data_IF_952565198204
#
_entry.id   IF_952565198204
#
_cell.length_a   1.000
_cell.length_b   1.000
_cell.length_c   1.000
_cell.angle_alpha   90.00
_cell.angle_beta   90.00
_cell.angle_gamma   90.00
#
_symmetry.space_group_name_H-M   'P 1'
#
loop_
_entity.id
_entity.type
_entity.pdbx_description
1 polymer ?
#
# COMPACT_ATOMS: atom_id res chain seq x y z
N UNK A 1 10.20 24.46 -5.98
CA UNK A 1 9.53 23.23 -5.47
C UNK A 1 8.22 22.31 -5.75
N UNK A 2 8.62 21.24 -5.54
CA UNK A 2 7.40 20.31 -5.62
C UNK A 2 6.55 20.16 -4.61
N UNK A 3 5.34 20.44 -4.36
CA UNK A 3 4.84 19.87 -3.54
C UNK A 3 4.44 18.78 -3.25
N UNK A 4 4.60 17.87 -2.41
CA UNK A 4 4.70 16.45 -1.65
C UNK A 4 3.21 16.08 -1.52
N UNK A 5 2.64 16.29 -2.59
CA UNK A 5 1.13 15.69 -2.31
C UNK A 5 0.63 14.42 -2.15
N UNK A 6 -0.18 13.64 -1.66
CA UNK A 6 -1.08 12.09 -1.37
C UNK A 6 -2.04 12.77 -2.14
N UNK A 7 -2.35 11.48 -3.35
CA UNK A 7 -3.41 11.71 -4.25
C UNK A 7 -3.67 10.51 -4.83
N UNK A 8 -5.14 10.48 -4.28
CA UNK A 8 -5.69 9.03 -4.95
C UNK A 8 -7.31 9.12 -5.60
N UNK A 9 -7.69 8.60 -6.80
CA UNK A 9 -8.75 8.41 -6.73
C UNK A 9 -10.08 8.02 -6.31
N UNK A 10 -11.29 8.39 -6.16
CA UNK A 10 -12.17 7.69 -5.94
C UNK A 10 -12.77 6.36 -6.02
N UNK A 11 -12.34 6.30 -6.91
CA UNK A 11 -12.35 4.48 -7.81
C UNK A 11 -11.18 3.83 -8.36
N UNK A 12 -10.95 2.60 -8.01
CA UNK A 12 -9.46 2.29 -8.55
C UNK A 12 -9.69 1.36 -10.03
N UNK A 13 -11.04 0.93 -9.82
CA UNK A 13 -11.52 -0.03 -11.24
C UNK A 13 -13.20 0.69 -11.72
N UNK A 14 -13.02 1.00 -13.09
CA UNK A 14 -14.63 1.40 -13.35
C UNK A 14 -14.36 0.86 -14.89
N UNK A 15 -15.78 0.59 -15.51
CA UNK A 15 -16.14 0.44 -16.90
C UNK A 15 -14.61 -0.02 -17.51
N UNK A 16 -14.73 -1.42 -17.02
CA UNK A 16 -13.48 -2.33 -17.67
C UNK A 16 -11.94 -2.05 -17.37
N UNK A 17 -11.72 -0.77 -16.55
CA UNK A 17 -10.35 0.01 -16.57
C UNK A 17 -10.16 0.03 -14.95
N UNK A 18 -9.05 -0.81 -14.71
CA UNK A 18 -8.50 -0.65 -13.62
C UNK A 18 -7.53 0.01 -13.44
N UNK A 19 -7.13 0.76 -12.41
CA UNK A 19 -5.74 1.47 -12.18
C UNK A 19 -4.82 1.07 -11.80
N UNK A 20 -3.57 1.28 -11.85
CA UNK A 20 -2.07 0.62 -11.96
C UNK A 20 -1.26 1.74 -11.44
N UNK A 21 -0.55 1.50 -9.74
CA UNK A 21 0.79 2.44 -9.71
C UNK A 21 0.80 4.05 -9.95
N UNK A 22 1.40 4.66 -10.38
CA UNK A 22 1.19 6.07 -10.44
C UNK A 22 -0.05 6.85 -10.50
N UNK A 23 -1.29 6.28 -11.62
CA UNK A 23 -2.09 6.50 -11.54
C UNK A 23 -3.32 6.16 -11.08
N UNK A 24 -3.06 5.28 -9.80
CA UNK A 24 -3.96 5.00 -8.85
C UNK A 24 -3.38 5.64 -7.74
N UNK A 25 -2.60 5.95 -7.68
CA UNK A 25 -1.52 6.89 -5.36
C UNK A 25 -0.67 7.11 -6.15
N UNK A 26 -0.27 8.42 -5.91
CA UNK A 26 0.40 9.78 -5.79
C UNK A 26 1.16 9.49 -4.49
N UNK A 27 2.27 8.83 -4.21
CA UNK A 27 2.60 9.04 -2.80
C UNK A 27 4.20 10.13 -2.69
N UNK A 28 4.76 10.46 -1.94
CA UNK A 28 5.77 11.15 -1.60
C UNK A 28 6.54 10.18 -1.79
N UNK A 29 8.14 10.23 -2.07
CA UNK A 29 9.42 9.06 -2.37
C UNK A 29 10.00 8.52 -1.04
N UNK A 30 9.28 8.69 0.17
CA UNK A 30 9.35 8.14 1.39
C UNK A 30 9.93 6.39 1.74
N UNK A 31 11.00 5.97 1.23
CA UNK A 31 11.04 4.68 1.73
C UNK A 31 10.90 3.79 0.60
N UNK A 32 11.11 4.37 -0.99
CA UNK A 32 10.65 3.88 -1.96
C UNK A 32 8.98 3.21 -2.71
N UNK A 33 7.94 3.30 -1.01
CA UNK A 33 6.47 2.86 -1.33
C UNK A 33 6.00 3.14 -2.34
N UNK A 34 6.23 3.93 -3.47
CA UNK A 34 4.94 4.12 -4.81
C UNK A 34 5.59 3.10 -5.63
N UNK A 35 6.47 2.69 -6.32
CA UNK A 35 7.25 1.24 -6.53
C UNK A 35 6.73 0.18 -5.96
N UNK A 36 6.37 0.02 -5.09
CA UNK A 36 6.67 -1.25 -4.23
C UNK A 36 4.29 -1.47 -4.42
N UNK A 37 3.96 -0.17 -4.01
CA UNK A 37 2.28 -0.40 -4.27
C UNK A 37 2.00 -0.77 -5.90
N UNK A 38 2.84 -0.08 -6.48
CA UNK A 38 2.31 -0.47 -8.32
C UNK A 38 2.70 -2.36 -8.05
N UNK A 39 3.84 -2.53 -8.05
CA UNK A 39 3.71 -3.96 -8.12
C UNK A 39 2.78 -4.95 -7.38
N UNK A 40 2.38 -4.36 -6.04
CA UNK A 40 1.22 -5.25 -5.69
C UNK A 40 -0.12 -4.63 -6.55
N UNK A 41 -0.81 -4.07 -6.87
CA UNK A 41 -1.32 -3.82 -7.66
C UNK A 41 -1.41 -4.53 -9.21
N UNK A 42 -0.18 -4.76 -9.70
CA UNK A 42 -0.33 -5.44 -10.59
C UNK A 42 -0.71 -7.03 -10.39
N UNK A 43 -0.22 -7.55 -9.23
CA UNK A 43 -0.43 -8.70 -8.53
C UNK A 43 -1.52 -8.45 -8.49
N UNK A 44 -2.12 -8.10 -7.26
CA UNK A 44 -3.88 -8.07 -7.33
C UNK A 44 -4.57 -8.07 -8.53
N UNK A 45 -4.27 -7.31 -9.46
CA UNK A 45 -4.78 -7.53 -10.52
C UNK A 45 -4.85 -8.73 -11.34
N UNK A 46 -3.70 -9.11 -10.75
CA UNK A 46 -3.39 -10.27 -12.12
C UNK A 46 -4.20 -11.46 -11.58
N UNK A 47 -4.17 -11.96 -9.99
CA UNK A 47 -4.85 -12.45 -9.16
C UNK A 47 -6.42 -12.94 -10.04
N UNK A 48 -6.89 -11.40 -9.10
CA UNK A 48 -8.27 -11.62 -9.33
C UNK A 48 -8.99 -11.37 -10.81
N UNK A 49 -8.25 -11.18 -12.12
CA UNK A 49 -8.60 -11.00 -13.26
C UNK A 49 -8.24 -12.86 -13.62
N UNK A 50 -7.06 -13.35 -13.68
CA UNK A 50 -7.03 -14.87 -13.17
C UNK A 50 -7.79 -15.54 -13.16
N UNK A 51 -8.01 -15.58 -11.77
CA UNK A 51 -9.31 -16.71 -10.55
C UNK A 51 -10.51 -16.12 -11.79
N UNK A 52 -11.06 -14.96 -11.91
CA UNK A 52 -12.33 -14.52 -12.91
C UNK A 52 -12.34 -15.43 -13.91
N UNK A 53 -11.02 -15.62 -14.82
CA UNK A 53 -10.82 -15.99 -16.10
C UNK A 53 -10.94 -17.64 -15.99
N UNK A 54 -10.19 -18.44 -14.96
CA UNK A 54 -10.30 -19.91 -14.50
C UNK A 54 -11.73 -20.13 -13.99
N UNK A 55 -12.53 -19.39 -14.00
CA UNK A 55 -13.93 -19.43 -13.05
C UNK A 55 -15.00 -19.33 -14.43
N UNK A 56 -14.69 -18.83 -15.63
CA UNK A 56 -15.51 -18.47 -16.57
C UNK A 56 -16.49 -17.07 -16.59
N UNK A 57 -16.41 -16.54 -15.28
CA UNK A 57 -16.28 -15.16 -15.45
C UNK A 57 -15.66 -14.30 -16.32
N UNK A 58 -16.25 -12.68 -16.54
CA UNK A 58 -15.91 -11.69 -17.47
C UNK A 58 -14.80 -10.90 -16.15
N UNK A 59 -13.71 -10.69 -16.67
CA UNK A 59 -12.56 -10.20 -15.88
C UNK A 59 -12.82 -8.34 -15.73
N UNK A 60 -13.49 -8.18 -16.50
CA UNK A 60 -14.05 -6.67 -16.69
C UNK A 60 -15.47 -6.73 -16.57
N UNK A 61 -16.21 -7.34 -15.58
CA UNK A 61 -17.37 -7.33 -15.05
C UNK A 61 -17.57 -6.27 -13.67
N UNK A 62 -18.29 -6.02 -13.57
CA UNK A 62 -18.29 -4.79 -12.33
C UNK A 62 -18.01 -6.02 -10.86
N UNK A 63 -18.72 -6.72 -11.04
CA UNK A 63 -18.33 -7.67 -9.77
C UNK A 63 -16.95 -8.07 -9.34
N UNK A 64 -16.17 -8.37 -10.73
CA UNK A 64 -14.59 -8.39 -10.78
C UNK A 64 -14.05 -7.25 -10.20
N UNK A 65 -14.27 -6.12 -11.11
CA UNK A 65 -14.05 -5.26 -10.29
C UNK A 65 -13.97 -3.95 -9.21
N UNK A 66 -15.38 -4.74 -9.07
CA UNK A 66 -15.50 -4.17 -7.11
C UNK A 66 -14.68 -5.03 -6.36
N UNK A 67 -14.29 -6.49 -6.82
CA UNK A 67 -13.47 -7.15 -5.55
C UNK A 67 -11.61 -6.56 -5.94
N UNK A 68 -11.34 -5.88 -7.07
CA UNK A 68 -9.97 -5.64 -7.13
C UNK A 68 -10.11 -4.03 -6.68
N UNK A 69 -11.64 -3.33 -6.16
CA UNK A 69 -11.57 -2.10 -5.79
C UNK A 69 -11.44 -2.34 -3.83
N UNK A 70 -12.14 -3.00 -3.59
CA UNK A 70 -12.43 -3.39 -2.28
C UNK A 70 -10.53 -3.94 -1.66
N UNK A 71 -9.83 -4.54 -2.48
CA UNK A 71 -8.55 -5.01 -2.21
C UNK A 71 -7.58 -3.62 -2.15
N UNK A 72 -7.48 -2.84 -3.10
CA UNK A 72 -6.78 -1.67 -3.25
C UNK A 72 -7.39 -0.80 -2.31
N UNK A 73 -8.50 -0.31 -2.17
CA UNK A 73 -8.65 0.82 -1.31
C UNK A 73 -8.55 0.17 0.62
N UNK A 74 -8.72 -0.77 0.58
CA UNK A 74 -7.79 -1.42 2.04
C UNK A 74 -6.24 -1.08 1.99
N UNK A 75 -5.48 -1.69 1.10
CA UNK A 75 -4.06 -1.64 1.31
C UNK A 75 -3.44 -0.32 1.11
N UNK A 76 -4.02 0.61 0.27
CA UNK A 76 -4.24 1.70 -0.10
C UNK A 76 -4.23 2.58 0.81
N UNK A 77 -5.40 2.76 1.60
CA UNK A 77 -5.63 3.35 2.80
C UNK A 77 -4.65 2.98 4.35
N UNK A 78 -4.34 1.74 4.25
CA UNK A 78 -3.71 1.72 5.68
C UNK A 78 -2.16 2.30 5.10
N UNK A 79 -1.62 2.05 4.08
CA UNK A 79 -0.46 2.51 3.51
C UNK A 79 -0.09 4.13 3.84
N UNK A 80 -0.88 4.66 2.98
CA UNK A 80 -0.88 6.42 3.68
C UNK A 80 -1.32 6.76 4.54
N UNK A 81 -2.00 6.03 5.83
CA UNK A 81 -1.87 6.43 6.81
C UNK A 81 -0.10 6.13 7.45
N UNK A 82 0.36 5.35 7.26
CA UNK A 82 1.48 4.79 7.67
C UNK A 82 2.97 5.62 7.02
N UNK A 83 2.87 6.03 5.80
CA UNK A 83 3.28 7.26 5.37
C UNK A 83 2.73 8.63 5.84
N UNK A 84 1.64 8.83 6.37
CA UNK A 84 1.38 10.42 6.71
C UNK A 84 2.07 10.45 7.99
N UNK A 85 2.06 9.45 8.73
CA UNK A 85 2.39 9.21 10.55
C UNK A 85 4.14 9.72 10.55
N UNK A 86 4.19 8.79 9.73
CA UNK A 86 6.21 8.39 9.33
C UNK A 86 6.61 10.26 8.78
N UNK A 87 5.92 10.27 7.40
CA UNK A 87 6.03 11.42 7.53
C UNK A 87 5.86 13.04 8.61
N UNK A 88 4.79 13.25 9.26
CA UNK A 88 4.59 13.87 10.68
C UNK A 88 5.83 13.38 11.60
N UNK A 89 6.14 12.47 11.68
CA UNK A 89 6.84 12.33 12.46
C UNK A 89 8.48 12.64 12.21
N UNK A 90 9.61 12.83 10.68
CA UNK A 90 9.99 13.04 10.19
C UNK A 90 9.90 14.61 10.41
N UNK A 91 9.00 15.15 9.98
CA UNK A 91 8.99 17.19 9.78
C UNK A 91 8.82 17.56 11.41
N UNK A 92 8.19 16.89 12.07
CA UNK A 92 8.10 17.34 13.51
C UNK A 92 9.53 17.85 14.51
N UNK A 93 9.87 19.07 14.79
CA UNK A 93 10.72 19.40 15.50
C UNK A 93 10.28 19.59 16.91
N UNK A 94 9.50 18.84 17.47
CA UNK A 94 8.94 18.95 18.81
C UNK A 94 10.21 17.95 19.73
N UNK A 95 10.56 18.05 20.71
CA UNK A 95 11.36 17.06 21.37
C UNK A 95 10.50 15.93 22.22
N UNK A 96 9.65 15.93 22.29
CA UNK A 96 8.49 14.57 22.57
C UNK A 96 8.47 13.99 21.58
N UNK A 97 8.85 14.26 19.95
CA UNK A 97 8.80 13.28 19.06
C UNK A 97 10.02 13.06 18.66
N UNK A 98 10.73 13.45 18.72
CA UNK A 98 12.46 12.95 19.05
C UNK A 98 12.74 11.89 19.39
N UNK A 99 11.88 12.39 20.93
CA UNK A 99 11.98 10.62 21.91
C UNK A 99 11.29 9.94 21.62
N UNK A 100 10.18 9.68 21.27
CA UNK A 100 9.36 8.68 20.92
C UNK A 100 9.86 8.00 19.54
N UNK A 101 9.80 8.45 18.63
CA UNK A 101 10.92 8.25 17.66
C UNK A 101 12.33 7.34 17.89
N UNK A 102 13.45 8.43 18.42
CA UNK A 102 14.17 7.16 19.18
C UNK A 102 13.89 5.94 20.31
N UNK A 103 12.97 6.08 20.99
CA UNK A 103 12.29 5.01 21.56
C UNK A 103 11.79 3.76 21.01
N UNK A 104 10.80 4.33 19.79
CA UNK A 104 10.61 3.27 18.56
C UNK A 104 11.21 2.87 17.74
N UNK A 105 12.37 3.19 17.54
CA UNK A 105 13.68 2.63 16.95
C UNK A 105 14.32 1.27 16.97
N UNK A 106 14.60 2.18 18.82
CA UNK A 106 15.26 1.40 19.66
C UNK A 106 14.43 -0.18 20.15
N UNK A 107 13.13 0.27 19.99
CA UNK A 107 12.33 -1.22 20.33
C UNK A 107 11.88 -2.12 19.45
N UNK A 108 12.28 -1.31 18.02
CA UNK A 108 11.98 -2.30 16.68
C UNK A 108 13.81 -2.71 16.35
N UNK A 109 15.22 -2.01 16.93
CA UNK A 109 16.22 -2.95 16.51
C UNK A 109 16.31 -4.09 18.01
N UNK A 110 15.74 -3.55 19.07
CA UNK A 110 15.96 -4.51 20.48
C UNK A 110 14.93 -6.15 20.12
N UNK A 111 13.73 -5.84 19.68
CA UNK A 111 12.89 -6.49 19.93
C UNK A 111 12.65 -7.46 18.85
N UNK A 112 13.36 -8.95 18.19
CA UNK A 112 13.26 -9.26 17.26
C UNK A 112 12.25 -9.80 16.21
N UNK A 113 10.77 -10.05 17.34
CA UNK A 113 9.74 -10.09 16.59
C UNK A 113 9.48 -9.33 16.13
N UNK A 114 8.74 -8.04 16.95
CA UNK A 114 8.78 -6.41 16.27
C UNK A 114 9.69 -6.13 14.86
N UNK A 115 10.37 -6.78 14.82
CA UNK A 115 11.60 -6.30 13.59
C UNK A 115 11.22 -6.96 12.62
N UNK A 116 10.69 -8.46 13.09
CA UNK A 116 10.29 -9.26 11.43
C UNK A 116 8.80 -8.99 11.11
N UNK A 117 8.16 -8.47 11.93
CA UNK A 117 6.88 -8.09 12.08
C UNK A 117 6.73 -6.61 10.67
N UNK A 118 7.98 -5.86 11.07
CA UNK A 118 7.75 -4.51 10.47
C UNK A 118 8.36 -4.62 8.92
N UNK A 119 9.71 -5.76 8.93
CA UNK A 119 10.06 -5.74 7.91
C UNK A 119 9.16 -6.95 6.82
N UNK A 120 8.53 -7.70 7.40
CA UNK A 120 7.30 -8.20 6.60
C UNK A 120 5.95 -7.51 6.01
N UNK A 121 6.18 -6.80 6.64
CA UNK A 121 4.88 -5.81 5.94
C UNK A 121 5.71 -4.78 4.95
N UNK A 122 7.17 -4.53 5.31
CA UNK A 122 7.80 -3.81 3.95
C UNK A 122 8.13 -4.62 3.05
N UNK A 123 8.21 -5.93 2.91
CA UNK A 123 9.13 -6.74 2.19
C UNK A 123 8.31 -7.97 1.32
N UNK A 124 7.41 -8.36 2.38
CA UNK A 124 6.57 -10.01 1.95
C UNK A 124 5.25 -9.11 1.34
N UNK A 125 4.87 -9.62 0.27
CA UNK A 125 3.49 -9.20 -0.21
C UNK A 125 2.75 -9.96 0.76
N UNK A 126 1.39 -9.76 1.07
CA UNK A 126 0.36 -10.78 1.45
C UNK A 126 -0.62 -11.60 1.07
N UNK A 127 -0.12 -11.49 -0.22
CA UNK A 127 -0.67 -11.99 -1.43
C UNK A 127 -0.08 -14.06 -1.64
N UNK A 128 0.39 -13.87 -1.23
CA UNK A 128 1.64 -15.69 -0.97
C UNK A 128 0.62 -16.54 -0.35
N UNK A 129 -0.49 -16.41 0.13
CA UNK A 129 -1.34 -17.27 0.83
C UNK A 129 -2.34 -18.14 0.03
N UNK A 130 -2.38 -18.52 -1.07
CA UNK A 130 -2.92 -19.57 -1.50
C UNK A 130 -2.57 -20.30 -2.52
N UNK A 131 -2.16 -21.37 -1.78
CA UNK A 131 -1.88 -22.38 -2.21
C UNK A 131 -2.31 -23.73 -1.50
#
# INVERSE_FOLDING_TARGET
MFPLTIERPDQFASHRVALVGESAHVVPPIGAQGLNMGLRDAADIADIAGSAISLGEDPGSPAVLARYQSARRADVASRLIAIDVANRSLLSDFLGTQSLRAAGMHLLGSFGPLRRLAMREGLAPTWKRVS
#
